data_IF_006263701180
#
_entry.id   IF_006263701180
#
_cell.length_a   1.000
_cell.length_b   1.000
_cell.length_c   1.000
_cell.angle_alpha   90.00
_cell.angle_beta   90.00
_cell.angle_gamma   90.00
#
_symmetry.space_group_name_H-M   'P 1'
#
loop_
_entity.id
_entity.type
_entity.pdbx_description
1 polymer ?
#
# COMPACT_ATOMS: atom_id res chain seq x y z
N UNK A 1 3.83 -0.65 -37.62
CA UNK A 1 3.18 0.42 -35.74
C UNK A 1 4.61 0.29 -35.63
N UNK A 2 5.46 1.51 -34.75
CA UNK A 2 6.33 1.30 -34.48
C UNK A 2 6.34 1.29 -32.95
N UNK A 3 6.37 0.72 -32.02
CA UNK A 3 6.16 0.38 -30.76
C UNK A 3 7.27 1.12 -29.70
N UNK A 4 6.92 2.14 -29.70
CA UNK A 4 8.33 3.10 -28.76
C UNK A 4 7.92 2.65 -27.65
N UNK A 5 9.08 1.70 -27.52
CA UNK A 5 9.53 0.82 -26.15
C UNK A 5 9.60 2.55 -24.83
N UNK A 6 8.63 3.11 -24.60
CA UNK A 6 8.51 3.99 -23.45
C UNK A 6 9.54 3.60 -22.30
N UNK A 7 10.35 4.18 -22.04
CA UNK A 7 11.19 3.95 -20.79
C UNK A 7 10.55 4.71 -19.74
N UNK A 8 10.50 3.59 -18.28
CA UNK A 8 9.56 4.38 -17.15
C UNK A 8 10.45 5.55 -16.87
N UNK A 9 10.02 6.27 -16.34
CA UNK A 9 10.81 7.27 -16.10
C UNK A 9 10.88 7.17 -14.31
N UNK A 10 11.59 7.98 -13.50
CA UNK A 10 12.22 7.71 -12.62
C UNK A 10 10.84 7.92 -11.50
N UNK A 11 9.48 8.18 -11.14
CA UNK A 11 8.66 8.24 -10.66
C UNK A 11 7.65 6.76 -11.10
N UNK A 12 7.75 6.63 -12.15
CA UNK A 12 6.77 5.15 -12.32
C UNK A 12 7.99 3.91 -11.60
N UNK A 13 9.21 4.17 -11.79
CA UNK A 13 10.10 2.96 -10.83
C UNK A 13 9.62 2.91 -9.62
N UNK A 14 9.60 4.08 -9.17
CA UNK A 14 9.17 4.06 -7.38
C UNK A 14 8.12 3.28 -7.11
N UNK A 15 6.80 3.36 -8.43
CA UNK A 15 5.86 3.24 -7.93
C UNK A 15 5.64 1.52 -8.14
N UNK A 16 6.61 0.74 -9.71
CA UNK A 16 6.59 -0.37 -9.60
C UNK A 16 7.74 -1.32 -8.48
N UNK A 17 8.70 -0.40 -7.86
CA UNK A 17 9.87 -1.49 -6.66
C UNK A 17 8.71 -1.48 -5.25
N UNK A 18 8.30 -0.40 -5.17
CA UNK A 18 7.33 -0.36 -3.60
C UNK A 18 6.37 -0.86 -4.12
N UNK A 19 5.46 -1.20 -5.11
CA UNK A 19 4.55 -1.73 -5.07
C UNK A 19 4.96 -3.51 -5.06
N UNK A 20 6.25 -3.54 -6.09
CA UNK A 20 6.70 -5.37 -5.47
C UNK A 20 7.03 -5.50 -4.58
N UNK A 21 8.07 -4.71 -3.77
CA UNK A 21 8.34 -5.03 -2.50
C UNK A 21 7.08 -5.10 -1.51
N UNK A 22 5.78 -4.49 -1.25
CA UNK A 22 4.44 -4.19 -0.90
C UNK A 22 3.84 -5.79 -0.72
N UNK A 23 4.00 -5.89 -2.50
CA UNK A 23 3.23 -7.31 -2.85
C UNK A 23 4.30 -8.63 -2.09
N UNK A 24 5.06 -8.23 -1.97
CA UNK A 24 5.87 -9.38 -2.05
C UNK A 24 5.80 -9.58 -0.50
N UNK A 25 6.12 -8.39 0.76
CA UNK A 25 5.50 -8.42 1.64
C UNK A 25 4.23 -9.16 2.45
N UNK A 26 2.99 -8.91 1.57
CA UNK A 26 2.19 -9.23 1.62
C UNK A 26 1.97 -11.07 1.68
N UNK A 27 2.62 -11.49 0.68
CA UNK A 27 2.68 -13.07 0.44
C UNK A 27 3.64 -13.69 1.61
N UNK A 28 4.63 -12.71 1.89
CA UNK A 28 5.70 -13.34 3.07
C UNK A 28 4.73 -13.07 4.17
N UNK A 29 3.96 -12.37 4.77
CA UNK A 29 3.03 -12.31 5.81
C UNK A 29 1.71 -13.46 5.49
N UNK A 30 1.07 -13.78 4.28
CA UNK A 30 0.26 -14.94 4.12
C UNK A 30 0.99 -15.84 4.75
N UNK A 31 2.25 -15.89 4.75
CA UNK A 31 3.14 -17.35 5.10
C UNK A 31 3.36 -17.94 6.43
N UNK A 32 3.44 -16.65 7.30
CA UNK A 32 3.19 -16.60 8.70
C UNK A 32 1.87 -16.84 9.27
N UNK A 33 0.97 -15.85 8.33
CA UNK A 33 -0.50 -15.77 9.20
C UNK A 33 -1.50 -16.70 7.67
N UNK A 34 -1.48 -18.15 7.59
CA UNK A 34 -2.28 -18.47 6.22
C UNK A 34 -3.54 -18.22 6.31
N UNK A 35 -4.71 -17.86 7.77
CA UNK A 35 -5.66 -17.68 7.16
C UNK A 35 -6.19 -16.44 6.41
N UNK A 36 -4.94 -15.26 6.26
CA UNK A 36 -5.07 -13.96 5.81
C UNK A 36 -4.26 -14.13 4.33
N UNK A 37 -4.17 -15.12 3.93
CA UNK A 37 -3.65 -15.62 2.55
C UNK A 37 -4.74 -15.07 1.38
N UNK A 38 -6.10 -14.92 1.63
CA UNK A 38 -7.21 -14.61 0.27
C UNK A 38 -6.89 -12.83 0.54
N UNK A 39 -7.20 -12.36 1.88
CA UNK A 39 -7.25 -11.22 2.11
C UNK A 39 -6.13 -10.50 1.56
N UNK A 40 -4.55 -11.22 1.42
CA UNK A 40 -3.38 -10.48 0.84
C UNK A 40 -3.29 -10.41 -0.46
N UNK A 41 -3.87 -11.94 -0.97
CA UNK A 41 -3.99 -11.58 -2.65
C UNK A 41 -5.31 -10.91 -3.17
N UNK A 42 -6.40 -10.51 -2.39
CA UNK A 42 -6.99 -9.65 -3.03
C UNK A 42 -6.51 -7.86 -2.54
N UNK A 43 -5.68 -7.87 -1.86
CA UNK A 43 -4.97 -6.19 -1.62
C UNK A 43 -3.76 -6.05 -3.03
N UNK A 44 -2.96 -7.54 -3.31
CA UNK A 44 -2.20 -7.52 -3.92
C UNK A 44 -2.87 -6.40 -5.34
N UNK A 45 -3.75 -7.37 -5.70
CA UNK A 45 -4.58 -6.42 -7.42
C UNK A 45 -4.65 -4.78 -7.19
N UNK A 46 -4.65 -4.00 -6.11
CA UNK A 46 -4.48 -2.68 -6.05
C UNK A 46 -3.16 -1.73 -6.73
N UNK A 47 -2.58 -2.84 -6.03
CA UNK A 47 -1.14 -2.52 -6.20
C UNK A 47 -0.73 -3.13 -7.89
N UNK A 48 -1.43 -4.31 -8.36
CA UNK A 48 -1.27 -4.43 -9.71
C UNK A 48 -1.83 -3.60 -10.11
N UNK A 49 -2.96 -3.08 -10.03
CA UNK A 49 -3.55 -2.27 -10.89
C UNK A 49 -2.64 -0.58 -10.78
N UNK A 50 -1.92 -0.49 -9.93
CA UNK A 50 -1.06 0.88 -9.90
C UNK A 50 -0.15 0.65 -10.52
N UNK A 51 0.71 -0.47 -10.64
CA UNK A 51 1.78 -1.10 -11.49
C UNK A 51 1.24 0.16 -13.14
N UNK A 52 0.26 -1.13 -13.97
CA UNK A 52 -0.35 -1.25 -14.62
C UNK A 52 -0.52 0.33 -15.40
N UNK A 53 -1.42 0.66 -14.56
CA UNK A 53 -2.35 1.85 -14.82
C UNK A 53 -0.47 2.82 -14.86
N UNK A 54 -0.22 3.16 -14.28
CA UNK A 54 1.13 4.11 -13.79
C UNK A 54 2.30 3.78 -15.16
N UNK A 55 2.62 2.61 -15.49
CA UNK A 55 3.27 2.05 -16.70
C UNK A 55 3.01 2.66 -17.79
N UNK A 56 1.34 2.78 -18.03
CA UNK A 56 0.97 3.35 -19.15
C UNK A 56 0.60 5.22 -18.94
N UNK A 57 1.18 5.59 -17.74
CA UNK A 57 0.99 6.93 -17.60
C UNK A 57 -0.22 7.73 -17.34
N UNK A 58 -0.66 6.51 -16.78
CA UNK A 58 -2.07 7.15 -16.45
C UNK A 58 -2.70 7.63 -15.28
N UNK A 59 -3.24 8.77 -15.29
CA UNK A 59 -3.53 9.77 -14.02
C UNK A 59 -4.04 8.89 -13.41
N UNK A 60 -5.05 7.75 -13.84
CA UNK A 60 -5.65 6.83 -12.81
C UNK A 60 -4.71 6.11 -11.89
N UNK A 61 -3.48 5.62 -12.37
CA UNK A 61 -2.45 4.49 -11.55
C UNK A 61 -1.84 5.46 -10.32
N UNK A 62 -1.31 6.70 -10.89
CA UNK A 62 -1.28 7.41 -9.71
C UNK A 62 -2.28 7.49 -8.99
N UNK A 63 -3.47 8.09 -8.60
CA UNK A 63 -4.16 8.29 -7.51
C UNK A 63 -4.27 7.05 -6.76
N UNK A 64 -4.93 5.94 -7.66
CA UNK A 64 -5.08 4.82 -6.82
C UNK A 64 -3.90 4.51 -6.15
N UNK A 65 -2.45 4.26 -6.69
CA UNK A 65 -1.24 3.87 -6.27
C UNK A 65 -0.88 4.89 -5.33
N UNK A 66 -1.38 6.16 -4.53
CA UNK A 66 -1.62 7.21 -3.96
C UNK A 66 -2.48 7.16 -2.89
N UNK A 67 -3.87 6.39 -3.20
CA UNK A 67 -4.80 6.12 -2.47
C UNK A 67 -4.40 4.62 -1.31
N UNK A 68 -4.27 3.94 -2.10
CA UNK A 68 -3.97 2.55 -1.72
C UNK A 68 -2.63 2.45 -0.23
N UNK A 69 -1.86 3.02 -0.95
CA UNK A 69 -0.43 2.95 -0.29
C UNK A 69 -0.48 3.67 0.86
N UNK A 70 -1.31 4.96 0.64
CA UNK A 70 -1.85 5.89 1.81
C UNK A 70 -2.88 5.54 2.87
N UNK A 71 -3.46 4.47 2.48
CA UNK A 71 -4.50 4.25 3.36
C UNK A 71 -3.75 3.09 4.30
N UNK A 72 -2.64 2.39 3.56
CA UNK A 72 -2.28 1.21 4.49
C UNK A 72 -1.40 2.04 5.29
N UNK A 73 -0.48 2.80 4.91
CA UNK A 73 0.06 3.99 5.46
C UNK A 73 -0.51 4.22 6.95
N UNK A 74 -1.12 5.04 6.79
CA UNK A 74 -2.24 5.22 7.96
C UNK A 74 -3.16 4.30 8.68
N UNK A 75 -3.32 3.52 8.40
CA UNK A 75 -3.60 2.49 9.56
C UNK A 75 -3.01 1.94 10.15
N UNK A 76 -1.48 1.59 9.59
CA UNK A 76 -0.62 0.85 9.89
C UNK A 76 0.61 1.63 11.02
N UNK A 77 0.48 3.35 10.99
CA UNK A 77 0.97 4.15 11.88
C UNK A 77 -0.37 4.67 12.78
N UNK A 78 -1.37 4.81 12.38
CA UNK A 78 -2.32 5.33 13.41
C UNK A 78 -3.49 4.63 13.96
N UNK A 79 -3.76 3.60 13.31
CA UNK A 79 -5.05 2.55 13.65
C UNK A 79 -4.88 0.98 14.33
N UNK A 80 -3.19 0.48 14.10
CA UNK A 80 -2.42 -0.60 14.29
C UNK A 80 -1.63 0.00 15.11
N UNK A 81 -0.67 -1.21 15.88
CA UNK A 81 0.65 -1.43 16.58
C UNK A 81 1.66 -1.81 15.22
N UNK A 82 1.40 -2.12 14.48
CA UNK A 82 1.83 -3.25 13.59
C UNK A 82 3.21 -2.44 12.75
N UNK A 83 3.33 -1.44 12.69
CA UNK A 83 4.61 -0.50 12.49
C UNK A 83 5.59 -0.10 13.73
N UNK A 84 4.73 0.08 14.63
CA UNK A 84 5.60 -0.02 15.86
C UNK A 84 6.20 -0.92 16.50
N UNK A 85 5.73 -1.98 16.47
CA UNK A 85 5.80 -3.59 16.77
C UNK A 85 7.32 -3.75 15.62
N UNK A 86 7.06 -3.28 14.42
CA UNK A 86 8.02 -3.80 13.57
C UNK A 86 9.13 -3.28 13.89
N UNK A 87 9.18 -1.99 14.02
CA UNK A 87 10.44 -1.36 14.76
C UNK A 87 10.75 -1.49 15.76
N UNK A 88 10.10 -1.80 16.74
CA UNK A 88 10.87 -2.21 18.47
C UNK A 88 11.77 -3.96 17.86
N UNK A 89 10.97 -4.60 16.74
CA UNK A 89 11.71 -6.07 17.31
C UNK A 89 13.00 -5.69 16.21
N UNK A 90 12.97 -5.18 14.95
CA UNK A 90 13.94 -4.31 14.01
C UNK A 90 15.36 -3.71 14.76
N UNK A 91 15.13 -2.88 15.85
CA UNK A 91 15.92 -2.46 16.93
C UNK A 91 16.60 -3.89 17.96
N UNK A 92 15.19 -4.37 18.37
CA UNK A 92 15.98 -5.56 19.43
C UNK A 92 16.91 -6.47 18.60
N UNK A 93 16.52 -6.88 17.06
CA UNK A 93 17.25 -7.56 16.49
C UNK A 93 18.79 -7.37 16.26
N UNK A 94 18.70 -5.77 15.51
CA UNK A 94 20.16 -5.54 15.27
C UNK A 94 20.86 -5.01 16.55
N UNK A 95 20.43 -5.03 17.74
CA UNK A 95 21.02 -4.55 19.01
C UNK A 95 21.23 -6.36 19.81
N UNK A 96 20.44 -7.30 19.69
CA UNK A 96 21.00 -8.46 20.64
C UNK A 96 21.55 -9.54 19.31
N UNK A 97 21.79 -9.52 18.08
CA UNK A 97 21.59 -10.59 17.02
C UNK A 97 20.57 -11.55 16.89
N UNK A 98 19.41 -11.33 17.68
CA UNK A 98 18.65 -12.31 17.56
C UNK A 98 17.28 -12.09 17.22
N UNK A 99 16.96 -12.87 15.99
CA UNK A 99 16.02 -12.50 14.50
C UNK A 99 14.60 -12.90 15.47
N UNK A 100 14.03 -12.35 16.22
CA UNK A 100 12.65 -12.90 16.83
C UNK A 100 11.50 -11.90 16.22
N UNK A 101 10.13 -12.67 16.48
CA UNK A 101 9.33 -11.87 15.85
C UNK A 101 8.79 -11.34 13.79
N UNK A 102 9.74 -11.87 12.81
CA UNK A 102 9.61 -12.07 11.77
C UNK A 102 8.46 -11.20 11.24
N UNK A 103 7.43 -11.98 11.38
CA UNK A 103 5.93 -11.94 11.47
C UNK A 103 5.85 -10.05 11.82
N UNK A 104 6.24 -9.53 12.41
CA UNK A 104 6.13 -8.01 12.73
C UNK A 104 7.30 -7.29 12.18
N UNK A 105 8.41 -7.01 11.98
CA UNK A 105 9.84 -6.47 11.55
C UNK A 105 9.04 -6.44 9.55
N UNK A 106 8.70 -7.45 9.09
CA UNK A 106 8.26 -6.85 7.99
C UNK A 106 7.20 -6.42 8.00
N UNK A 107 6.70 -5.74 8.79
CA UNK A 107 5.68 -4.07 8.82
C UNK A 107 6.78 -2.73 8.03
N UNK A 108 8.05 -3.28 8.48
CA UNK A 108 9.09 -2.24 8.39
C UNK A 108 9.22 -1.95 6.84
N UNK A 109 9.89 -2.78 5.92
CA UNK A 109 9.73 -3.05 4.62
C UNK A 109 9.00 -2.80 3.86
N UNK A 110 7.46 -3.03 4.41
CA UNK A 110 5.97 -3.20 4.11
C UNK A 110 5.48 -1.37 3.74
N UNK A 111 6.26 -0.77 4.90
CA UNK A 111 5.94 0.47 5.32
C UNK A 111 6.68 1.65 3.80
N UNK A 112 8.12 0.80 3.99
CA UNK A 112 9.12 1.84 2.63
C UNK A 112 8.65 1.41 1.64
N UNK A 113 8.19 0.16 1.03
CA UNK A 113 7.79 0.11 -0.31
C UNK A 113 5.81 0.72 -0.31
N UNK A 114 5.30 0.79 0.59
CA UNK A 114 4.27 2.04 0.58
C UNK A 114 4.63 3.72 0.12
N UNK A 115 5.86 3.96 0.99
CA UNK A 115 6.33 5.25 1.26
C UNK A 115 6.90 5.74 -0.41
N UNK A 116 7.21 4.54 -0.79
CA UNK A 116 7.54 4.85 -2.51
C UNK A 116 6.86 4.87 -3.52
N UNK A 117 6.09 3.99 -3.46
CA UNK A 117 4.82 3.98 -3.86
C UNK A 117 3.92 5.18 -4.03
N UNK A 118 3.77 6.25 -2.67
CA UNK A 118 2.81 6.93 -2.28
C UNK A 118 4.57 8.95 -3.20
N UNK A 119 5.12 8.53 -2.62
CA UNK A 119 6.79 9.57 -3.27
C UNK A 119 5.99 9.58 -5.00
N UNK A 120 6.84 8.27 -5.56
CA UNK A 120 6.09 8.02 -7.05
C UNK A 120 5.13 8.97 -7.45
N UNK A 121 4.15 8.25 -6.79
CA UNK A 121 2.58 8.64 -7.60
C UNK A 121 2.26 10.16 -7.38
N UNK A 122 2.36 10.74 -6.35
CA UNK A 122 2.83 12.41 -6.20
C UNK A 122 3.58 13.38 -6.93
N UNK A 123 5.12 12.20 -7.09
CA UNK A 123 6.29 12.88 -8.23
C UNK A 123 5.59 12.78 -9.78
N UNK A 124 5.06 11.78 -9.91
CA UNK A 124 4.49 11.27 -11.51
C UNK A 124 3.28 12.05 -12.12
N UNK A 125 2.54 12.49 -10.73
CA UNK A 125 1.48 13.50 -10.79
C UNK A 125 1.56 14.72 -11.15
N UNK A 126 2.44 15.02 -10.35
CA UNK A 126 2.99 16.45 -10.49
C UNK A 126 3.64 17.08 -11.78
N UNK A 127 4.50 15.81 -12.30
CA UNK A 127 4.66 16.09 -13.58
C UNK A 127 3.53 15.83 -14.73
N UNK A 128 2.89 15.80 -14.79
CA UNK A 128 1.78 15.70 -15.65
C UNK A 128 1.40 17.22 -16.54
N UNK A 129 1.58 17.59 -17.71
CA UNK A 129 1.70 18.63 -18.42
C UNK A 129 0.46 19.56 -17.64
N UNK A 130 -0.67 18.88 -17.87
CA UNK A 130 -2.44 19.74 -17.86
C UNK A 130 -2.33 18.82 -16.52
N UNK A 131 -3.24 19.34 -14.99
CA UNK A 131 -3.79 19.33 -14.15
C UNK A 131 -5.31 19.55 -14.48
N UNK A 132 -5.80 19.01 -14.93
CA UNK A 132 -7.86 19.24 -14.73
C UNK A 132 -8.35 19.55 -13.34
N UNK A 133 -9.57 20.34 -13.44
CA UNK A 133 -10.08 20.92 -12.25
C UNK A 133 -10.76 19.30 -11.73
N UNK A 134 -11.28 18.41 -12.61
CA UNK A 134 -11.38 17.38 -11.69
C UNK A 134 -10.91 16.11 -11.38
N UNK A 135 -9.66 16.38 -11.41
CA UNK A 135 -8.91 15.64 -10.74
C UNK A 135 -8.45 15.34 -9.19
N UNK A 136 -9.01 16.56 -8.59
CA UNK A 136 -9.56 16.05 -6.91
C UNK A 136 -10.90 15.49 -7.06
N UNK A 137 -11.64 15.16 -7.72
CA UNK A 137 -12.83 14.37 -7.81
C UNK A 137 -12.19 12.82 -8.17
N UNK A 138 -11.31 12.60 -8.97
CA UNK A 138 -10.93 11.52 -9.58
C UNK A 138 -10.20 11.17 -8.53
N UNK A 139 -9.59 11.69 -7.35
CA UNK A 139 -8.68 11.31 -6.27
C UNK A 139 -9.70 10.72 -4.70
N UNK A 140 -10.92 11.58 -4.85
CA UNK A 140 -11.76 11.25 -3.87
C UNK A 140 -12.33 9.67 -4.16
N UNK A 141 -12.69 9.84 -5.79
CA UNK A 141 -13.20 8.19 -6.26
C UNK A 141 -12.24 7.24 -5.84
N UNK A 142 -10.79 7.51 -6.53
CA UNK A 142 -9.83 6.63 -6.29
C UNK A 142 -9.83 6.10 -4.83
N UNK A 143 -9.89 6.76 -4.00
CA UNK A 143 -9.72 6.49 -2.53
C UNK A 143 -10.78 5.86 -2.34
N UNK A 144 -12.52 6.15 -2.09
CA UNK A 144 -13.68 5.44 -2.18
C UNK A 144 -13.56 4.30 -2.82
N UNK A 145 -12.86 4.08 -3.90
CA UNK A 145 -12.75 2.76 -4.75
C UNK A 145 -11.57 1.62 -3.90
N UNK A 146 -10.76 2.04 -3.66
CA UNK A 146 -9.79 1.54 -3.20
C UNK A 146 -9.90 1.03 -1.32
N UNK A 147 -10.39 1.75 -0.94
CA UNK A 147 -11.10 1.83 0.40
C UNK A 147 -12.42 0.76 0.63
N UNK A 148 -13.33 1.09 -0.54
CA UNK A 148 -14.37 -0.06 -0.09
C UNK A 148 -13.85 -1.47 -0.88
N UNK A 149 -13.16 -1.39 -1.63
CA UNK A 149 -12.26 -2.71 -2.26
C UNK A 149 -11.74 -3.19 -0.95
N UNK A 150 -11.16 -2.73 -0.56
CA UNK A 150 -10.23 -3.22 0.85
C UNK A 150 -11.44 -3.83 1.88
N UNK A 151 -12.42 -2.82 2.05
CA UNK A 151 -13.63 -3.21 3.01
C UNK A 151 -14.63 -4.56 2.81
N UNK A 152 -14.69 -4.83 1.08
CA UNK A 152 -15.21 -6.03 0.95
C UNK A 152 -14.23 -7.22 0.47
N UNK A 153 -13.09 -6.90 0.95
CA UNK A 153 -11.83 -8.01 0.90
C UNK A 153 -12.41 -8.31 2.26
N UNK A 154 -12.21 -7.82 2.92
CA UNK A 154 -12.06 -7.68 4.69
C UNK A 154 -13.00 -8.58 4.68
N UNK A 155 -14.29 -7.90 4.74
CA UNK A 155 -15.90 -8.94 5.27
C UNK A 155 -15.98 -9.58 4.85
N UNK A 156 -15.29 -10.20 3.41
CA UNK A 156 -15.45 -11.59 2.92
C UNK A 156 -14.58 -12.35 2.83
N UNK A 157 -13.03 -12.31 3.23
CA UNK A 157 -12.39 -13.36 3.84
C UNK A 157 -11.49 -12.84 5.17
N UNK A 158 -12.11 -12.20 5.74
CA UNK A 158 -10.83 -11.93 7.23
C UNK A 158 -12.04 -10.91 8.01
N UNK A 159 -13.55 -11.27 8.36
CA UNK A 159 -14.39 -10.56 9.21
C UNK A 159 -13.55 -9.46 10.17
N UNK A 160 -13.16 -10.91 11.20
CA UNK A 160 -12.49 -10.21 12.35
C UNK A 160 -11.54 -8.89 12.06
N UNK A 161 -11.44 -8.63 11.17
CA UNK A 161 -10.64 -6.88 10.75
C UNK A 161 -11.53 -5.80 10.51
N UNK A 162 -12.59 -6.23 10.56
CA UNK A 162 -13.75 -4.82 10.10
C UNK A 162 -13.66 -3.79 11.35
N UNK A 163 -13.40 -4.09 12.64
CA UNK A 163 -13.16 -3.03 13.02
C UNK A 163 -12.23 -2.32 12.87
N UNK A 164 -11.32 -2.20 11.91
CA UNK A 164 -10.13 -1.26 11.65
C UNK A 164 -10.57 0.01 11.31
N UNK A 165 -11.81 -0.27 10.29
CA UNK A 165 -12.50 0.37 9.87
C UNK A 165 -13.08 1.51 10.66
N UNK A 166 -13.45 1.06 11.76
CA UNK A 166 -14.20 2.33 13.26
C UNK A 166 -12.75 2.97 13.63
N UNK A 167 -11.35 2.43 13.46
CA UNK A 167 -10.31 2.83 13.80
C UNK A 167 -9.51 3.65 12.79
N UNK A 168 -10.00 4.19 11.07
CA UNK A 168 -9.85 4.70 10.37
C UNK A 168 -10.35 5.85 10.95
N UNK A 169 -11.50 6.52 11.17
CA UNK A 169 -12.64 7.21 11.68
C UNK A 169 -12.46 7.58 13.08
N UNK A 170 -11.68 7.32 13.69
CA UNK A 170 -11.53 7.21 15.32
C UNK A 170 -10.14 6.96 15.74
N UNK A 171 -8.82 7.58 15.44
CA UNK A 171 -7.66 6.43 15.47
C UNK A 171 -7.30 6.42 16.96
N UNK A 172 -7.49 7.05 17.95
CA UNK A 172 -6.91 7.00 19.33
C UNK A 172 -7.82 5.81 19.65
N UNK A 173 -8.76 5.44 19.92
CA UNK A 173 -9.39 3.90 20.85
C UNK A 173 -8.68 3.05 21.03
N UNK A 174 -8.09 2.81 21.91
CA UNK A 174 -7.91 1.32 22.14
C UNK A 174 -8.64 0.54 21.93
N UNK A 175 -8.11 -0.50 21.06
CA UNK A 175 -8.71 -2.04 21.08
C UNK A 175 -9.21 -2.43 22.20
#
# INVERSE_FOLDING_TARGET
MKTVGHRLGLPELLILIGSCSFIFVLWLSAYFEPDIRWLHFFQAWMYFSAIWLSAHRSRWGYLIGLSAAGLWDYINIFVTTFFRSGLHWLFAWVSTGQLKHVDQIIAVPAWIGNFLVVAGSVWAYARLPEKRRGDLGRLALAFVLTTGFFAASVAVCQRRYLPLFRGIIHPHRPW
#
